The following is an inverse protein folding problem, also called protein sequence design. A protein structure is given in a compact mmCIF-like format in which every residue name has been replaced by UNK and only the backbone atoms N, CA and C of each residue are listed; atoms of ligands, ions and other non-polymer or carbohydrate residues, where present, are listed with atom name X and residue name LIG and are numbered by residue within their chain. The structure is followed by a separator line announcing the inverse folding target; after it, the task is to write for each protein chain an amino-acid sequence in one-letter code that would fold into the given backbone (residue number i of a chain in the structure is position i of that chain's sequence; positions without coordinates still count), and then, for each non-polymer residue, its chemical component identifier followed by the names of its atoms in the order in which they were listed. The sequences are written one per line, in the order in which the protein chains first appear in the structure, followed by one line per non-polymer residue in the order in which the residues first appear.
data_IF_186392134024
#
_entry.id   IF_186392134024
#
_cell.length_a   1.000
_cell.length_b   1.000
_cell.length_c   1.000
_cell.angle_alpha   90.00
_cell.angle_beta   90.00
_cell.angle_gamma   90.00
#
_symmetry.space_group_name_H-M   'P 1'
#
loop_
_entity.id
_entity.type
_entity.pdbx_description
1 polymer ?
#
# COMPACT_ATOMS: atom_id res chain seq x y z
N UNK A 1 -39.35 8.11 -12.37
CA UNK A 1 -39.18 7.79 -11.06
C UNK A 1 -37.82 7.43 -11.07
N UNK A 2 -37.30 8.45 -10.13
CA UNK A 2 -36.02 8.43 -9.22
C UNK A 2 -36.20 6.63 -8.57
N UNK A 3 -34.88 5.62 -9.45
CA UNK A 3 -34.51 4.69 -8.79
C UNK A 3 -33.95 5.16 -7.23
N UNK A 4 -34.46 4.49 -6.09
CA UNK A 4 -33.83 4.68 -4.48
C UNK A 4 -32.64 4.29 -4.82
N UNK A 5 -31.63 5.72 -4.30
CA UNK A 5 -30.08 5.40 -4.48
C UNK A 5 -29.75 3.57 -3.73
N UNK A 6 -28.95 3.12 -4.62
CA UNK A 6 -28.39 1.94 -3.47
C UNK A 6 -27.77 2.23 -2.33
N UNK A 7 -27.78 1.42 -1.07
CA UNK A 7 -27.33 1.56 0.28
C UNK A 7 -25.87 1.85 0.18
N UNK A 8 -25.02 2.57 0.89
CA UNK A 8 -23.99 2.26 0.60
C UNK A 8 -23.22 1.34 1.05
N UNK A 9 -22.15 0.28 0.33
CA UNK A 9 -21.63 -0.91 0.58
C UNK A 9 -20.44 -0.44 1.74
N UNK A 10 -20.47 -1.33 2.79
CA UNK A 10 -19.72 -1.20 4.05
C UNK A 10 -18.91 -2.58 4.02
N UNK A 11 -17.19 -2.00 3.83
CA UNK A 11 -16.05 -2.63 4.14
C UNK A 11 -15.41 -2.77 5.38
N UNK A 12 -15.24 -3.43 6.31
CA UNK A 12 -14.73 -3.03 7.23
C UNK A 12 -12.36 -3.11 6.29
N UNK A 13 -12.17 -1.78 7.54
CA UNK A 13 -11.13 -1.89 7.19
C UNK A 13 -9.97 -1.88 8.31
N UNK A 14 -9.89 -3.05 8.02
CA UNK A 14 -8.87 -3.55 9.45
C UNK A 14 -6.99 -3.19 9.06
N UNK A 15 -6.95 -2.97 7.98
CA UNK A 15 -5.18 -2.80 7.49
C UNK A 15 -4.81 -1.85 6.84
N UNK A 16 -5.86 -0.79 6.77
CA UNK A 16 -5.67 0.57 6.54
C UNK A 16 -4.47 1.18 7.04
N UNK A 17 -4.55 1.41 8.66
CA UNK A 17 -3.53 1.86 9.11
C UNK A 17 -1.98 1.39 9.44
N UNK A 18 -1.78 -0.47 9.22
CA UNK A 18 -1.08 -0.99 9.10
C UNK A 18 -0.35 -1.08 7.63
N UNK A 19 -1.08 -0.68 6.64
CA UNK A 19 -0.62 -0.82 5.70
C UNK A 19 0.40 0.76 5.12
N UNK A 20 -0.51 1.95 5.60
CA UNK A 20 0.28 3.29 5.95
C UNK A 20 1.94 3.23 6.35
N UNK A 21 1.84 2.27 8.21
CA UNK A 21 2.72 2.05 8.96
C UNK A 21 4.24 1.45 7.89
N UNK A 22 3.45 0.39 6.95
CA UNK A 22 4.69 -0.39 6.00
C UNK A 22 5.22 0.68 5.08
N UNK A 23 4.20 1.56 4.44
CA UNK A 23 4.81 2.04 3.58
C UNK A 23 5.94 3.61 4.24
N UNK A 24 5.31 3.95 5.22
CA UNK A 24 6.25 4.74 5.79
C UNK A 24 7.33 4.47 6.32
N UNK A 25 7.88 3.18 7.07
CA UNK A 25 8.90 1.82 7.11
C UNK A 25 9.61 2.30 6.21
N UNK A 26 8.96 1.85 4.78
CA UNK A 26 9.40 1.76 3.86
C UNK A 26 10.11 2.77 3.06
N UNK A 27 9.78 3.76 2.94
CA UNK A 27 10.64 5.28 2.34
C UNK A 27 11.65 6.01 3.78
N UNK A 28 11.30 5.38 4.86
CA UNK A 28 12.90 5.83 5.81
C UNK A 28 13.95 5.01 5.53
N UNK A 29 13.17 3.66 5.30
CA UNK A 29 14.35 2.24 5.06
C UNK A 29 15.20 2.58 3.50
N UNK A 30 14.21 3.29 2.71
CA UNK A 30 14.76 3.67 1.90
C UNK A 30 15.86 4.61 1.52
N UNK A 31 15.24 5.81 2.22
CA UNK A 31 15.90 6.97 2.24
C UNK A 31 17.48 6.79 3.03
N UNK A 32 17.65 5.89 4.11
CA UNK A 32 18.17 5.22 4.72
C UNK A 32 19.78 4.30 4.19
N UNK A 33 18.69 3.67 3.17
CA UNK A 33 19.74 2.70 2.18
C UNK A 33 20.67 3.62 1.15
N UNK A 34 19.73 4.82 0.51
CA UNK A 34 20.84 5.62 -0.11
C UNK A 34 21.63 6.60 0.26
N UNK A 35 21.45 7.06 1.74
CA UNK A 35 22.69 7.41 2.68
C UNK A 35 23.42 6.76 2.89
N UNK A 36 23.29 5.64 2.70
CA UNK A 36 24.67 4.66 3.33
C UNK A 36 25.34 4.03 1.79
N UNK A 37 24.18 4.42 0.78
CA UNK A 37 24.87 4.03 -0.75
C UNK A 37 25.65 5.01 -1.10
N UNK A 38 25.48 6.43 -0.82
CA UNK A 38 26.50 7.57 -1.29
C UNK A 38 27.56 7.51 0.20
N UNK A 39 27.50 7.42 1.24
CA UNK A 39 28.37 6.83 2.15
C UNK A 39 29.18 5.57 1.66
N UNK A 40 29.62 4.77 1.18
CA UNK A 40 30.07 3.55 0.83
C UNK A 40 31.38 3.81 -0.20
N UNK A 41 31.54 5.46 -1.04
CA UNK A 41 31.75 6.16 -1.72
C UNK A 41 33.68 6.89 -0.59
N UNK A 42 33.21 7.68 0.03
CA UNK A 42 34.48 7.79 1.14
C UNK A 42 34.62 6.50 1.77
N UNK A 43 34.33 5.89 2.20
CA UNK A 43 34.33 4.83 3.48
C UNK A 43 35.36 3.81 2.56
N UNK A 44 35.38 3.19 1.40
CA UNK A 44 35.50 2.57 0.79
C UNK A 44 37.05 3.59 0.25
N UNK A 45 37.41 4.75 -0.12
CA UNK A 45 38.99 5.09 0.17
C UNK A 45 39.37 5.05 1.27
N UNK A 46 38.73 5.25 2.32
CA UNK A 46 39.74 5.22 3.60
C UNK A 46 40.08 3.75 3.87
N UNK A 47 39.06 2.90 4.04
CA UNK A 47 39.11 1.32 3.78
C UNK A 47 40.92 0.86 3.22
N UNK A 48 40.59 1.04 1.16
CA UNK A 48 41.76 0.83 0.56
C UNK A 48 43.05 1.09 1.59
N UNK A 49 42.85 2.72 1.70
CA UNK A 49 43.92 3.73 1.80
C UNK A 49 45.11 3.11 3.68
N UNK A 50 44.07 2.57 4.47
CA UNK A 50 44.35 2.29 5.92
C UNK A 50 44.63 0.72 5.61
N UNK A 51 44.14 -0.11 4.43
CA UNK A 51 44.13 -1.19 4.66
C UNK A 51 43.35 -2.38 5.53
N UNK A 52 42.51 -1.43 5.85
CA UNK A 52 41.18 -1.82 6.61
C UNK A 52 39.94 -1.68 6.19
N UNK A 53 39.79 -3.31 5.62
CA UNK A 53 37.79 -3.79 5.40
C UNK A 53 36.77 -3.39 6.29
N UNK A 54 37.19 -3.83 7.27
CA UNK A 54 36.23 -3.72 8.45
C UNK A 54 34.85 -2.33 8.37
N UNK A 55 35.03 -1.46 8.06
CA UNK A 55 34.27 -0.06 7.90
C UNK A 55 33.12 -0.99 6.69
N UNK A 56 33.66 -1.18 5.94
CA UNK A 56 33.37 -1.20 4.50
C UNK A 56 32.56 -2.56 4.42
N UNK A 57 32.86 -3.34 5.02
CA UNK A 57 32.35 -4.95 5.55
C UNK A 57 30.95 -4.51 6.14
N UNK A 58 30.88 -3.85 7.26
CA UNK A 58 30.00 -2.73 7.69
C UNK A 58 29.18 -2.44 7.73
N UNK A 59 29.24 -1.47 6.65
CA UNK A 59 28.59 -0.56 5.99
C UNK A 59 27.68 -1.57 4.85
N UNK A 60 28.54 -2.24 3.62
CA UNK A 60 27.88 -2.96 3.33
C UNK A 60 26.95 -4.34 3.62
N UNK A 61 26.75 -4.82 5.28
CA UNK A 61 25.71 -5.60 5.49
C UNK A 61 24.73 -5.50 6.02
N UNK A 62 24.75 -3.70 6.94
CA UNK A 62 23.85 -2.46 7.01
C UNK A 62 22.92 -2.53 5.78
N UNK A 63 23.72 -2.34 4.78
CA UNK A 63 22.95 -1.73 3.34
C UNK A 63 21.87 -2.70 2.69
N UNK A 64 22.80 -4.29 2.84
CA UNK A 64 22.06 -5.69 2.67
C UNK A 64 20.56 -5.67 3.84
N UNK A 65 20.75 -5.70 4.88
CA UNK A 65 20.04 -5.55 6.29
C UNK A 65 18.83 -4.81 5.44
N UNK A 66 18.77 -3.67 5.28
CA UNK A 66 18.25 -2.20 4.76
C UNK A 66 17.24 -2.85 3.49
N UNK A 67 17.60 -3.34 2.03
CA UNK A 67 17.44 -3.62 1.20
C UNK A 67 16.59 -4.97 1.55
N UNK A 68 17.04 -5.84 2.22
CA UNK A 68 16.19 -6.95 2.48
C UNK A 68 14.80 -6.68 3.21
N UNK A 69 14.60 -5.55 4.39
CA UNK A 69 13.68 -4.72 4.47
C UNK A 69 12.87 -4.34 3.71
N UNK A 70 13.52 -3.41 3.00
CA UNK A 70 12.60 -2.69 1.53
C UNK A 70 11.62 -4.28 0.82
N UNK A 71 12.05 -5.01 0.80
CA UNK A 71 11.67 -6.25 -0.10
C UNK A 71 10.01 -6.76 0.84
N UNK A 72 10.90 -7.07 1.95
CA UNK A 72 9.57 -7.32 3.10
C UNK A 72 8.35 -6.68 2.77
N UNK A 73 8.61 -5.31 3.43
CA UNK A 73 7.72 -4.23 3.29
C UNK A 73 7.00 -4.36 2.02
N UNK A 74 7.75 -4.42 1.04
CA UNK A 74 6.58 -4.47 -0.83
C UNK A 74 5.88 -5.95 -0.73
N UNK A 75 6.19 -6.76 -0.45
CA UNK A 75 5.74 -7.89 -0.22
C UNK A 75 4.72 -7.88 0.79
N UNK A 76 4.44 -7.29 2.25
CA UNK A 76 3.35 -7.07 2.93
C UNK A 76 2.31 -6.35 2.46
N UNK A 77 2.90 -4.83 1.72
CA UNK A 77 2.00 -4.08 0.91
C UNK A 77 1.40 -4.58 0.19
N UNK A 78 2.09 -5.16 -0.76
CA UNK A 78 1.33 -6.47 -1.59
C UNK A 78 0.56 -7.31 -1.51
N UNK A 79 0.77 -7.98 -0.35
CA UNK A 79 -0.49 -8.88 0.24
C UNK A 79 -1.29 -8.11 0.96
N UNK A 80 -0.97 -7.02 1.14
CA UNK A 80 -2.03 -6.36 1.83
C UNK A 80 -3.21 -6.00 1.20
N UNK A 81 -2.63 -5.67 0.15
CA UNK A 81 -3.44 -4.66 -1.35
C UNK A 81 -4.43 -6.09 -2.28
N UNK A 82 -3.69 -7.12 -2.31
CA UNK A 82 -4.71 -8.22 -3.01
C UNK A 82 -5.57 -8.47 -2.20
N UNK A 83 -5.69 -9.07 -0.80
CA UNK A 83 -6.59 -9.07 0.34
C UNK A 83 -7.62 -8.13 0.12
N UNK A 84 -7.79 -6.84 0.19
CA UNK A 84 -8.71 -5.78 -0.13
C UNK A 84 -8.94 -5.49 -1.46
N UNK A 85 -8.66 -6.21 -2.22
CA UNK A 85 -9.31 -5.85 -3.94
C UNK A 85 -10.35 -7.61 -4.01
N UNK A 86 -10.17 -8.41 -3.50
CA UNK A 86 -10.76 -9.40 -3.42
C UNK A 86 -12.25 -9.37 -2.41
N UNK A 87 -12.32 -8.86 -1.33
CA UNK A 87 -13.10 -8.67 -0.36
C UNK A 87 -14.09 -7.21 -1.62
N UNK A 88 -13.30 -6.38 -1.66
CA UNK A 88 -14.58 -5.45 -2.45
C UNK A 88 -14.95 -5.97 -3.31
N UNK A 89 -14.45 -7.52 -4.25
CA UNK A 89 -14.37 -7.42 -5.60
C UNK A 89 -15.96 -8.53 -5.18
N UNK A 90 -15.88 -9.16 -3.69
CA UNK A 90 -16.75 -10.23 -3.11
C UNK A 90 -18.20 -9.49 -3.01
N UNK A 91 -17.63 -8.07 -1.84
CA UNK A 91 -18.31 -7.51 -1.53
C UNK A 91 -19.33 -6.94 -2.62
N UNK A 92 -18.72 -5.82 -3.71
CA UNK A 92 -19.42 -5.79 -5.17
C UNK A 92 -20.64 -6.95 -5.53
N UNK A 93 -19.85 -8.15 -5.47
CA UNK A 93 -20.83 -9.32 -6.07
C UNK A 93 -22.16 -9.53 -5.04
N UNK A 94 -21.91 -9.36 -3.89
CA UNK A 94 -23.08 -9.60 -3.13
C UNK A 94 -24.06 -8.44 -3.15
N UNK A 95 -23.56 -7.33 -3.62
CA UNK A 95 -24.55 -5.81 -4.00
C UNK A 95 -24.82 -6.26 -5.41
N UNK A 96 -25.30 -6.86 -5.88
CA UNK A 96 -25.27 -6.68 -7.52
C UNK A 96 -25.02 -5.86 -8.33
N UNK A 97 -23.59 -5.95 -8.28
CA UNK A 97 -22.53 -5.39 -9.18
C UNK A 97 -21.51 -5.94 -10.07
N UNK A 98 -21.62 -7.15 -10.29
CA UNK A 98 -20.94 -8.22 -11.16
C UNK A 98 -19.92 -7.44 -11.86
N UNK A 99 -18.50 -7.89 -11.82
CA UNK A 99 -17.71 -7.60 -13.14
C UNK A 99 -17.51 -6.04 -13.00
N UNK A 100 -17.60 -5.18 -11.88
CA UNK A 100 -16.73 -4.16 -11.61
C UNK A 100 -15.79 -3.96 -11.52
N UNK A 101 -14.26 -3.31 -12.14
CA UNK A 101 -13.09 -3.83 -11.68
C UNK A 101 -12.94 -3.10 -10.12
N UNK A 102 -12.61 -3.94 -9.03
CA UNK A 102 -12.39 -3.86 -7.83
C UNK A 102 -10.64 -3.56 -7.93
N UNK A 103 -10.19 -3.28 -8.62
CA UNK A 103 -8.53 -2.69 -8.42
C UNK A 103 -8.51 -1.46 -8.55
N UNK A 104 -9.10 -1.13 -9.78
CA UNK A 104 -9.00 0.71 -10.40
C UNK A 104 -9.95 1.02 -8.98
N UNK A 105 -10.89 0.92 -8.01
CA UNK A 105 -12.21 0.86 -6.92
C UNK A 105 -10.97 0.78 -6.15
N UNK A 106 -10.21 0.25 -5.85
CA UNK A 106 -9.37 0.38 -4.92
C UNK A 106 -8.00 1.06 -4.98
N UNK A 107 -7.47 1.61 -6.19
CA UNK A 107 -6.47 2.32 -6.61
C UNK A 107 -7.33 4.02 -6.14
N UNK A 108 -8.80 4.17 -6.12
CA UNK A 108 -9.64 5.40 -5.75
C UNK A 108 -9.83 5.77 -7.20
N UNK A 109 -9.92 5.16 -8.05
CA UNK A 109 -10.63 5.55 -9.05
C UNK A 109 -12.05 4.99 -9.20
N UNK A 110 -13.26 5.97 -10.18
CA UNK A 110 -14.36 5.81 -10.29
C UNK A 110 -14.63 4.98 -11.98
N UNK A 111 -15.53 3.96 -10.98
CA UNK A 111 -15.28 2.69 -12.37
C UNK A 111 -17.08 2.60 -12.37
N UNK A 112 -17.22 2.40 -13.70
CA UNK A 112 -19.14 2.64 -14.18
C UNK A 112 -19.39 0.53 -13.51
N UNK A 113 -20.43 0.76 -13.18
CA UNK A 113 -21.21 -0.19 -12.75
C UNK A 113 -22.04 -0.52 -13.76
N UNK A 114 -22.16 -2.40 -14.20
CA UNK A 114 -23.21 -2.34 -14.95
C UNK A 114 -24.81 -1.92 -14.58
N UNK A 115 -25.00 -1.15 -13.91
CA UNK A 115 -26.25 -0.97 -13.43
C UNK A 115 -26.79 0.46 -14.23
N UNK A 116 -25.38 1.30 -15.14
CA UNK A 116 -25.16 2.58 -15.21
C UNK A 116 -24.59 3.58 -14.48
N UNK A 117 -24.20 3.33 -13.65
CA UNK A 117 -23.48 3.99 -12.18
C UNK A 117 -22.04 4.15 -12.12
N UNK A 118 -21.90 5.58 -11.54
CA UNK A 118 -20.23 5.46 -11.32
C UNK A 118 -20.05 5.31 -9.76
N UNK A 119 -19.37 4.33 -9.66
CA UNK A 119 -19.06 3.66 -8.05
C UNK A 119 -17.82 4.72 -7.79
N UNK A 120 -17.10 5.15 -6.36
CA UNK A 120 -16.34 5.64 -5.91
C UNK A 120 -16.14 5.21 -4.44
N UNK A 121 -14.72 4.49 -4.11
CA UNK A 121 -14.67 4.23 -2.78
C UNK A 121 -14.31 5.26 -2.40
N UNK A 122 -14.65 5.33 -1.11
CA UNK A 122 -14.74 6.79 0.04
C UNK A 122 -13.95 6.01 1.42
N UNK A 123 -13.03 6.43 2.11
CA UNK A 123 -12.78 5.69 3.22
C UNK A 123 -13.44 6.86 4.07
N UNK A 124 -14.22 6.51 5.25
CA UNK A 124 -14.76 6.61 6.15
C UNK A 124 -14.40 6.47 7.55
N UNK A 125 -14.44 6.84 8.73
CA UNK A 125 -13.99 6.88 9.99
C UNK A 125 -15.12 7.18 11.06
N UNK A 126 -15.69 6.31 11.79
CA UNK A 126 -15.99 6.76 12.73
C UNK A 126 -16.14 5.94 14.45
N UNK A 127 -16.66 6.39 15.54
CA UNK A 127 -16.18 6.16 16.93
C UNK A 127 -15.83 5.03 16.50
N UNK A 128 -16.62 4.03 16.01
CA UNK A 128 -16.72 1.98 15.82
C UNK A 128 -15.97 1.63 15.01
N UNK A 129 -14.65 2.42 14.48
CA UNK A 129 -13.82 2.42 13.10
C UNK A 129 -13.78 2.63 12.38
N UNK A 130 -12.71 2.04 10.70
CA UNK A 130 -12.45 2.37 9.94
C UNK A 130 -13.21 1.61 8.99
N UNK A 131 -13.80 2.11 7.67
CA UNK A 131 -14.62 1.18 6.74
C UNK A 131 -14.83 2.54 5.48
N UNK A 132 -14.36 1.32 4.31
CA UNK A 132 -14.65 1.39 2.86
C UNK A 132 -15.97 1.74 2.49
N UNK A 133 -16.58 2.71 1.99
CA UNK A 133 -17.70 3.02 1.66
C UNK A 133 -17.46 3.25 -0.06
N UNK A 134 -18.64 2.19 -0.67
CA UNK A 134 -18.76 2.14 -1.97
C UNK A 134 -19.48 3.06 -2.10
N UNK A 135 -19.50 4.35 -2.66
CA UNK A 135 -20.39 5.21 -3.00
C UNK A 135 -21.02 5.61 -4.49
N UNK A 136 -22.06 6.34 -4.58
CA UNK A 136 -22.32 6.53 -6.45
C UNK A 136 -21.97 8.01 -6.36
N UNK A 137 -21.00 7.99 -7.56
CA UNK A 137 -20.86 9.24 -7.85
C UNK A 137 -21.85 9.67 -8.88
N UNK A 138 -22.60 11.11 -8.80
CA UNK A 138 -23.67 11.28 -9.60
C UNK A 138 -23.16 12.31 -11.17
#
# INVERSE_FOLDING_TARGET
MSIPAPAPITIPDHRGPARRAWLTAFFICAGLALLGAVAMIPVFFISVADSTIAPFVALMSVLAVLILFMIVAVIVVWSQRSGLVSQVSDALTLAGHPGVDARRLVAGQQVASPAGYWLRLRRESNASGHWLLVDRVG
#
